data_IF_635324128543
#
_entry.id   IF_635324128543
#
_cell.length_a   1.000
_cell.length_b   1.000
_cell.length_c   1.000
_cell.angle_alpha   90.00
_cell.angle_beta   90.00
_cell.angle_gamma   90.00
#
_symmetry.space_group_name_H-M   'P 1'
#
loop_
_entity.id
_entity.type
_entity.pdbx_description
1 polymer ?
#
# COMPACT_ATOMS: atom_id res chain seq x y z
N UNK A 1 13.91 -22.69 -10.09
CA UNK A 1 13.29 -21.43 -9.24
C UNK A 1 12.07 -21.83 -7.96
N UNK A 2 10.93 -22.56 -8.74
CA UNK A 2 10.00 -23.10 -7.98
C UNK A 2 10.61 -23.60 -6.69
N UNK A 3 11.94 -24.40 -6.76
CA UNK A 3 12.14 -25.74 -6.27
C UNK A 3 12.57 -24.72 -4.85
N UNK A 4 13.86 -23.59 -4.85
CA UNK A 4 14.35 -23.06 -4.11
C UNK A 4 13.46 -22.41 -3.03
N UNK A 5 12.53 -21.47 -3.42
CA UNK A 5 11.47 -20.82 -2.95
C UNK A 5 10.52 -21.87 -1.92
N UNK A 6 10.56 -23.49 -2.25
CA UNK A 6 9.73 -24.12 -1.58
C UNK A 6 10.53 -24.47 -0.09
N UNK A 7 11.75 -24.76 -0.59
CA UNK A 7 12.40 -25.19 0.73
C UNK A 7 12.82 -24.58 1.90
N UNK A 8 13.10 -22.66 1.27
CA UNK A 8 12.91 -21.74 1.86
C UNK A 8 12.02 -21.64 3.11
N UNK A 9 10.64 -22.09 2.75
CA UNK A 9 9.48 -22.07 3.53
C UNK A 9 9.13 -23.03 4.46
N UNK A 10 9.21 -24.23 3.88
CA UNK A 10 9.32 -25.51 4.52
C UNK A 10 9.70 -25.47 6.14
N UNK A 11 11.79 -24.62 5.80
CA UNK A 11 12.36 -23.85 7.00
C UNK A 11 12.04 -23.24 8.01
N UNK A 12 11.18 -22.46 6.97
CA UNK A 12 10.29 -21.41 8.04
C UNK A 12 9.23 -21.70 8.78
N UNK A 13 8.20 -22.57 8.50
CA UNK A 13 7.27 -23.07 8.99
C UNK A 13 7.51 -24.19 10.13
N UNK A 14 8.75 -25.05 9.76
CA UNK A 14 9.87 -25.95 10.88
C UNK A 14 10.36 -25.21 11.60
N UNK A 15 10.44 -23.65 11.83
CA UNK A 15 11.38 -22.96 12.68
C UNK A 15 9.96 -22.35 13.75
N UNK A 16 8.92 -22.12 13.43
CA UNK A 16 7.70 -22.01 13.93
C UNK A 16 6.89 -22.74 14.52
N UNK A 17 6.72 -23.81 14.21
CA UNK A 17 6.24 -25.17 14.12
C UNK A 17 6.35 -26.11 14.47
N UNK A 18 7.72 -26.63 15.73
CA UNK A 18 8.31 -27.48 15.84
C UNK A 18 7.83 -29.22 15.56
N UNK A 19 6.49 -29.36 15.50
CA UNK A 19 5.52 -30.28 15.73
C UNK A 19 5.14 -30.90 13.78
N UNK A 20 5.74 -30.15 12.77
CA UNK A 20 4.84 -30.17 11.67
C UNK A 20 6.05 -30.82 10.85
N UNK A 21 5.69 -32.13 10.39
CA UNK A 21 7.28 -32.45 9.75
C UNK A 21 7.49 -31.54 8.10
N UNK A 22 8.11 -31.81 7.53
CA UNK A 22 8.82 -31.40 5.94
C UNK A 22 7.63 -31.97 5.18
N UNK A 23 7.05 -33.41 5.60
CA UNK A 23 5.92 -33.92 4.19
C UNK A 23 4.72 -33.53 4.85
N UNK A 24 4.62 -32.97 6.26
CA UNK A 24 3.18 -32.34 6.41
C UNK A 24 3.29 -30.91 6.03
N UNK A 25 4.14 -30.21 5.99
CA UNK A 25 4.61 -28.92 5.19
C UNK A 25 4.27 -28.54 3.92
N UNK A 26 4.64 -29.53 3.00
CA UNK A 26 4.98 -29.93 1.84
C UNK A 26 3.47 -30.47 1.32
N UNK A 27 2.61 -31.36 2.25
CA UNK A 27 1.55 -31.33 1.86
C UNK A 27 0.58 -30.42 2.10
N UNK A 28 0.93 -29.52 2.98
CA UNK A 28 0.22 -27.87 3.45
C UNK A 28 0.25 -26.98 2.43
N UNK A 29 1.04 -26.94 1.44
CA UNK A 29 2.18 -25.75 0.04
C UNK A 29 0.98 -26.97 -0.94
N UNK A 30 1.22 -27.99 -0.73
CA UNK A 30 0.67 -28.47 -2.17
C UNK A 30 -1.67 -28.64 -2.04
N UNK A 31 -1.83 -29.06 -1.13
CA UNK A 31 -3.42 -28.34 -0.89
C UNK A 31 -3.89 -27.02 -0.76
N UNK A 32 -2.81 -26.21 -0.48
CA UNK A 32 -2.89 -24.40 -0.41
C UNK A 32 -1.79 -23.47 -1.24
N UNK A 33 -1.64 -23.68 -2.43
CA UNK A 33 -0.38 -23.47 -3.19
C UNK A 33 -0.26 -21.88 -2.74
N UNK A 34 -1.25 -20.69 -2.33
CA UNK A 34 -1.51 -19.43 -2.22
C UNK A 34 -0.66 -19.43 -0.66
N UNK A 35 -0.30 -19.90 -0.31
CA UNK A 35 0.18 -19.96 1.37
C UNK A 35 1.57 -19.00 1.31
N UNK A 36 2.36 -19.49 0.70
CA UNK A 36 3.66 -18.82 -0.05
C UNK A 36 3.47 -17.35 -0.37
N UNK A 37 2.46 -16.69 -1.05
CA UNK A 37 2.03 -15.59 -1.63
C UNK A 37 1.47 -14.83 -0.23
N UNK A 38 1.00 -15.80 0.38
CA UNK A 38 0.64 -15.03 2.04
C UNK A 38 1.30 -14.98 2.58
N UNK A 39 2.31 -15.11 2.52
CA UNK A 39 3.80 -14.74 3.84
C UNK A 39 4.09 -13.75 3.40
N UNK A 40 4.16 -13.53 1.93
CA UNK A 40 5.17 -12.30 1.19
C UNK A 40 4.03 -11.18 1.77
N UNK A 41 2.54 -11.47 1.17
CA UNK A 41 1.61 -10.70 1.91
C UNK A 41 2.12 -9.93 3.31
N UNK A 42 2.09 -11.36 3.67
CA UNK A 42 2.10 -10.57 5.44
C UNK A 42 3.89 -9.51 5.70
N UNK A 43 4.62 -10.65 5.43
CA UNK A 43 6.21 -9.53 5.77
C UNK A 43 5.62 -8.08 4.75
N UNK A 44 4.85 -7.55 3.65
CA UNK A 44 4.94 -6.21 3.64
C UNK A 44 3.83 -5.76 4.65
N UNK A 45 3.39 -6.25 5.14
CA UNK A 45 2.03 -6.01 6.43
C UNK A 45 2.57 -5.32 7.68
N UNK A 46 3.49 -6.70 8.18
CA UNK A 46 4.49 -6.33 9.68
C UNK A 46 5.27 -5.11 9.12
N UNK A 47 5.80 -5.13 7.98
CA UNK A 47 6.93 -4.37 7.75
C UNK A 47 6.28 -3.24 7.97
N UNK A 48 5.03 -2.68 7.13
CA UNK A 48 4.49 -1.43 7.16
C UNK A 48 4.04 -0.91 8.50
N UNK A 49 3.69 -1.65 9.16
CA UNK A 49 3.06 -2.13 10.60
C UNK A 49 4.52 -1.24 11.44
N UNK A 50 5.49 -1.73 11.33
CA UNK A 50 6.94 -1.76 12.38
C UNK A 50 7.29 -0.69 11.88
N UNK A 51 6.71 -0.26 10.65
CA UNK A 51 7.93 1.16 9.50
C UNK A 51 6.78 2.31 10.44
N UNK A 52 5.33 1.92 10.37
CA UNK A 52 4.69 2.87 11.18
C UNK A 52 4.86 3.21 12.71
N UNK A 53 4.83 2.61 12.87
CA UNK A 53 5.30 1.89 14.56
C UNK A 53 6.43 2.82 14.89
N UNK A 54 7.38 2.34 14.37
CA UNK A 54 8.64 3.04 14.50
C UNK A 54 8.77 4.46 14.45
N UNK A 55 8.13 5.28 13.05
CA UNK A 55 8.38 6.32 12.96
C UNK A 55 7.21 7.26 13.95
N UNK A 56 6.13 6.67 14.63
CA UNK A 56 5.25 7.47 15.53
C UNK A 56 5.89 6.93 17.45
N UNK A 57 7.19 6.49 17.30
CA UNK A 57 7.90 6.60 18.56
C UNK A 57 8.56 7.81 19.52
N UNK A 58 8.42 7.80 20.83
CA UNK A 58 8.95 8.74 21.64
C UNK A 58 10.33 8.94 21.20
N UNK A 59 11.03 8.21 20.84
CA UNK A 59 12.71 8.67 20.76
C UNK A 59 12.61 8.95 19.47
N UNK A 60 13.72 10.49 19.32
CA UNK A 60 13.82 10.32 17.72
C UNK A 60 14.78 9.72 17.31
N UNK A 61 15.70 9.23 17.62
CA UNK A 61 16.78 7.86 17.15
C UNK A 61 15.78 6.50 17.00
N UNK A 62 14.80 6.18 17.23
CA UNK A 62 14.12 4.97 16.71
C UNK A 62 13.14 5.45 15.85
N UNK A 63 12.73 7.15 15.69
CA UNK A 63 11.79 7.01 14.23
C UNK A 63 12.80 6.96 13.09
N UNK A 64 13.85 7.57 13.48
CA UNK A 64 14.81 7.64 12.45
C UNK A 64 14.46 6.07 11.76
N UNK A 65 14.78 5.03 12.73
CA UNK A 65 14.81 3.96 11.67
C UNK A 65 13.20 3.42 11.11
N UNK A 66 12.21 4.09 12.01
CA UNK A 66 11.31 3.59 10.80
C UNK A 66 11.12 4.77 9.27
N UNK A 67 11.18 5.97 9.50
CA UNK A 67 11.46 6.86 8.49
C UNK A 67 13.08 6.00 7.42
N UNK A 68 14.17 5.20 7.73
CA UNK A 68 14.66 4.21 6.88
C UNK A 68 14.40 3.48 6.77
N UNK A 69 13.40 3.00 7.32
CA UNK A 69 12.31 1.78 6.59
C UNK A 69 11.68 2.20 5.32
N UNK A 70 10.67 3.00 5.99
CA UNK A 70 10.30 3.82 4.99
C UNK A 70 11.27 3.94 3.05
N UNK A 71 12.08 4.54 3.92
CA UNK A 71 12.87 4.93 2.71
C UNK A 71 13.24 3.79 1.88
N UNK A 72 13.74 2.77 2.53
CA UNK A 72 14.25 1.46 2.12
C UNK A 72 13.12 0.82 1.05
N UNK A 73 12.08 0.68 1.34
CA UNK A 73 10.74 0.67 0.45
C UNK A 73 10.79 1.34 -0.73
N UNK A 74 10.46 2.56 -0.84
CA UNK A 74 11.02 3.27 -1.92
C UNK A 74 11.85 3.38 -2.63
N UNK A 75 13.21 2.87 -2.04
CA UNK A 75 14.25 2.31 -3.00
C UNK A 75 14.47 1.15 -3.72
N UNK A 76 13.85 0.67 -2.75
CA UNK A 76 13.38 -1.20 -3.39
C UNK A 76 12.33 -0.95 -4.19
N UNK A 77 11.09 -0.42 -4.33
CA UNK A 77 10.40 0.26 -5.68
C UNK A 77 11.43 0.58 -6.77
N UNK A 78 12.33 1.21 -6.71
CA UNK A 78 13.10 1.93 -7.88
C UNK A 78 13.90 1.26 -8.01
N UNK A 79 14.58 0.45 -7.66
CA UNK A 79 15.43 -0.36 -7.97
C UNK A 79 14.81 -2.09 -8.24
N UNK A 80 13.73 -2.31 -8.05
CA UNK A 80 12.85 -3.26 -8.78
C UNK A 80 12.20 -3.09 -10.20
N UNK A 81 11.80 -1.71 -10.09
CA UNK A 81 11.77 -0.89 -11.65
C UNK A 81 13.07 -0.92 -12.44
N UNK A 82 13.77 -0.52 -12.00
CA UNK A 82 15.04 -0.17 -12.78
C UNK A 82 16.36 -2.14 -13.34
N UNK A 83 16.44 -2.54 -12.16
CA UNK A 83 16.67 -4.02 -12.43
C UNK A 83 16.24 -5.12 -12.70
N UNK A 84 14.64 -4.80 -12.53
CA UNK A 84 13.29 -6.09 -13.06
C UNK A 84 12.80 -5.58 -14.00
N UNK A 85 12.20 -4.52 -14.09
CA UNK A 85 10.98 -4.10 -14.91
C UNK A 85 11.64 -3.71 -16.56
N UNK A 86 12.73 -3.10 -16.29
CA UNK A 86 13.46 -2.37 -17.33
C UNK A 86 14.01 -3.79 -18.30
N UNK A 87 14.20 -4.67 -17.46
CA UNK A 87 15.22 -6.08 -18.05
C UNK A 87 14.39 -7.37 -18.51
N UNK A 88 13.31 -7.23 -18.39
CA UNK A 88 11.98 -8.42 -18.92
C UNK A 88 11.46 -7.61 -20.23
N UNK A 89 11.50 -6.60 -20.83
CA UNK A 89 11.47 -6.25 -21.89
C UNK A 89 9.47 -6.10 -22.06
N UNK A 90 9.05 -6.23 -21.08
CA UNK A 90 7.48 -5.99 -20.62
C UNK A 90 6.73 -4.31 -21.05
N UNK A 91 7.90 -3.31 -21.11
CA UNK A 91 7.84 -2.00 -21.32
C UNK A 91 7.41 -1.55 -23.11
N UNK A 92 8.19 -2.57 -23.54
CA UNK A 92 8.65 -2.62 -24.88
C UNK A 92 7.77 -3.34 -25.82
N UNK A 93 6.99 -4.52 -25.52
CA UNK A 93 6.22 -5.80 -25.68
C UNK A 93 5.54 -5.64 -24.52
N UNK A 94 4.17 -4.88 -24.79
CA UNK A 94 2.59 -5.24 -23.69
C UNK A 94 2.34 -6.83 -24.21
N UNK A 95 1.97 -6.85 -23.29
CA UNK A 95 0.60 -7.93 -23.38
C UNK A 95 -0.57 -7.97 -24.35
N UNK A 96 -1.14 -9.02 -25.17
CA UNK A 96 -1.91 -9.08 -26.21
C UNK A 96 -3.36 -8.00 -25.50
N UNK A 97 -4.25 -7.61 -26.62
CA UNK A 97 -5.49 -6.83 -26.47
C UNK A 97 -5.60 -5.75 -25.30
N UNK A 98 -4.55 -4.97 -25.51
CA UNK A 98 -4.33 -3.54 -24.69
C UNK A 98 -5.61 -2.83 -25.10
N UNK A 99 -6.17 -2.23 -24.32
CA UNK A 99 -6.69 -1.00 -24.82
C UNK A 99 -6.32 0.88 -24.73
N UNK A 100 -6.59 1.47 -25.60
CA UNK A 100 -5.62 2.79 -25.43
C UNK A 100 -5.03 3.26 -24.05
N UNK A 101 -6.42 2.82 -23.34
CA UNK A 101 -6.07 3.87 -21.34
C UNK A 101 -4.45 2.66 -21.09
N UNK A 102 -4.38 1.78 -21.19
CA UNK A 102 -3.34 1.06 -21.31
C UNK A 102 -1.80 1.95 -21.66
N UNK A 103 -1.83 2.27 -22.70
CA UNK A 103 -0.34 3.52 -23.18
C UNK A 103 -0.08 3.88 -22.56
N UNK A 104 -1.05 4.07 -21.33
CA UNK A 104 -0.15 5.34 -20.34
C UNK A 104 0.69 4.24 -19.01
N UNK A 105 0.14 3.11 -18.97
CA UNK A 105 0.83 2.17 -17.76
C UNK A 105 2.27 2.29 -18.03
N UNK A 106 3.34 1.85 -19.28
CA UNK A 106 4.48 2.45 -19.04
C UNK A 106 5.37 3.72 -19.12
N UNK A 107 4.24 4.61 -18.80
CA UNK A 107 4.81 6.14 -18.51
C UNK A 107 4.48 5.98 -16.61
N UNK A 108 3.05 5.57 -16.56
CA UNK A 108 2.78 5.54 -15.11
C UNK A 108 4.16 4.73 -14.60
N UNK A 109 4.80 3.55 -14.63
CA UNK A 109 5.91 3.03 -13.81
C UNK A 109 7.01 3.82 -13.75
N UNK A 110 7.01 4.27 -14.84
CA UNK A 110 8.72 5.56 -14.67
C UNK A 110 8.36 6.37 -14.31
N UNK A 111 7.41 7.45 -14.00
CA UNK A 111 6.88 8.50 -12.82
C UNK A 111 6.90 8.10 -11.57
N UNK A 112 6.53 6.52 -10.97
CA UNK A 112 6.62 6.00 -9.98
C UNK A 112 7.67 5.54 -9.79
N UNK A 113 8.87 5.26 -10.31
CA UNK A 113 10.14 4.80 -10.49
C UNK A 113 10.73 6.03 -9.82
N UNK A 114 10.84 7.24 -10.38
CA UNK A 114 11.24 8.47 -9.98
C UNK A 114 10.58 8.94 -9.00
N UNK A 115 9.74 9.17 -8.62
CA UNK A 115 9.01 9.04 -7.36
C UNK A 115 9.28 8.86 -6.47
N UNK A 116 9.65 7.29 -6.46
CA UNK A 116 10.44 6.54 -5.32
C UNK A 116 11.55 6.89 -4.53
N UNK A 117 12.01 7.14 -6.27
CA UNK A 117 13.59 7.13 -5.83
C UNK A 117 13.58 8.59 -4.93
N UNK A 118 13.22 9.88 -5.68
CA UNK A 118 13.38 10.87 -5.00
C UNK A 118 12.86 10.93 -3.44
N UNK A 119 11.42 10.29 -2.94
CA UNK A 119 11.28 9.95 -2.18
C UNK A 119 11.65 9.44 -1.38
N UNK A 120 12.57 8.37 -1.47
CA UNK A 120 13.76 7.43 -1.01
C UNK A 120 14.63 8.42 -0.48
N UNK A 121 15.56 8.77 -1.28
CA UNK A 121 16.30 9.86 -0.97
C UNK A 121 15.88 11.21 0.07
N UNK A 122 14.63 11.14 -0.14
CA UNK A 122 14.29 12.58 0.59
C UNK A 122 14.27 12.62 2.21
N UNK A 123 13.68 10.98 2.46
CA UNK A 123 13.33 10.05 3.64
C UNK A 123 14.92 9.91 4.54
N UNK A 124 15.77 9.51 3.68
CA UNK A 124 16.83 8.81 4.11
C UNK A 124 17.42 10.45 4.58
N UNK A 125 17.29 11.36 4.15
CA UNK A 125 17.89 12.66 4.67
C UNK A 125 17.34 12.85 5.81
N UNK A 126 16.01 12.84 5.64
CA UNK A 126 14.88 12.58 6.87
C UNK A 126 15.15 12.30 8.31
N UNK A 127 15.24 11.01 7.73
CA UNK A 127 16.16 10.21 9.02
C UNK A 127 17.03 10.52 9.63
N UNK A 128 18.23 11.07 8.91
CA UNK A 128 19.76 11.43 9.06
C UNK A 128 19.47 12.69 10.02
N UNK A 129 18.40 13.64 9.50
CA UNK A 129 18.00 14.81 10.36
C UNK A 129 17.43 14.44 11.71
N UNK A 130 16.89 13.41 11.54
CA UNK A 130 15.81 13.15 12.98
C UNK A 130 16.49 12.46 13.97
N UNK A 131 17.64 11.64 13.41
CA UNK A 131 19.06 10.59 13.94
C UNK A 131 19.22 11.97 15.15
N UNK A 132 20.24 13.38 14.85
CA UNK A 132 20.81 14.12 14.82
C UNK A 132 19.65 14.92 16.26
N UNK A 133 18.59 14.72 16.29
CA UNK A 133 17.75 15.03 16.99
C UNK A 133 17.59 14.96 18.55
N UNK A 134 17.28 15.51 19.86
CA UNK A 134 16.78 15.15 21.15
C UNK A 134 15.80 14.90 21.11
N UNK A 135 14.68 15.84 20.73
CA UNK A 135 13.35 16.32 20.54
C UNK A 135 12.34 14.76 20.83
N UNK A 136 11.53 14.93 21.80
CA UNK A 136 11.24 13.88 22.45
C UNK A 136 9.66 14.31 21.79
N UNK A 137 9.04 13.16 20.77
CA UNK A 137 7.33 12.94 20.54
C UNK A 137 6.36 12.53 21.69
N UNK A 138 6.04 13.64 22.73
CA UNK A 138 5.16 13.36 23.54
C UNK A 138 3.76 12.73 22.55
N UNK A 139 3.24 11.38 22.22
CA UNK A 139 1.63 11.33 21.75
C UNK A 139 0.88 11.07 22.61
N UNK A 140 -0.57 11.55 23.08
CA UNK A 140 -1.69 10.64 23.73
C UNK A 140 -2.00 9.03 22.88
N UNK A 141 -2.40 8.49 23.02
CA UNK A 141 -3.51 7.24 22.62
C UNK A 141 -4.19 8.17 21.54
N UNK A 142 -5.17 8.69 22.29
CA UNK A 142 -6.28 9.24 21.82
C UNK A 142 -5.95 10.06 20.54
N UNK A 143 -7.12 10.65 20.44
CA UNK A 143 -6.64 12.43 19.43
C UNK A 143 -6.98 13.25 20.56
N UNK A 144 -6.13 14.70 20.23
CA UNK A 144 -6.59 15.45 21.03
C UNK A 144 -7.45 16.81 20.14
N UNK A 145 -7.88 18.24 20.23
CA UNK A 145 -8.44 19.31 19.70
C UNK A 145 -7.10 19.23 18.69
N UNK A 146 -6.35 19.33 18.87
CA UNK A 146 -5.06 20.01 17.62
C UNK A 146 -4.08 19.24 16.95
N UNK A 147 -4.38 17.74 17.75
CA UNK A 147 -3.67 17.12 16.95
C UNK A 147 -3.82 15.37 16.89
N UNK A 148 -3.62 14.79 16.10
CA UNK A 148 -4.00 12.95 16.13
C UNK A 148 -2.67 12.79 17.18
N UNK A 149 -4.05 11.59 18.07
CA UNK A 149 -2.96 10.73 18.70
C UNK A 149 -2.56 9.18 18.25
N UNK A 150 -1.68 8.84 18.79
CA UNK A 150 -0.83 7.56 18.05
C UNK A 150 -1.46 6.03 17.57
N UNK A 151 -2.98 6.06 18.21
CA UNK A 151 -3.98 5.37 17.09
C UNK A 151 -4.11 5.57 15.57
N UNK A 152 -4.80 6.61 15.61
CA UNK A 152 -5.14 7.57 14.48
C UNK A 152 -3.58 7.34 13.29
N UNK A 153 -2.56 8.00 13.52
CA UNK A 153 -0.91 7.78 13.37
C UNK A 153 -0.48 6.44 12.82
N UNK A 154 -0.71 5.86 13.65
CA UNK A 154 -0.39 4.15 13.23
C UNK A 154 -0.97 3.99 12.40
N UNK A 155 -2.88 4.05 12.27
CA UNK A 155 -3.45 3.31 11.22
C UNK A 155 -3.30 4.71 10.09
N UNK A 156 -3.17 5.47 9.98
CA UNK A 156 -2.70 6.31 9.13
C UNK A 156 -1.74 5.60 7.66
N UNK A 157 -0.17 5.51 9.11
CA UNK A 157 1.01 5.40 8.15
C UNK A 157 0.92 4.01 7.78
N UNK A 158 0.14 3.21 8.47
CA UNK A 158 -0.06 1.73 7.85
C UNK A 158 -0.86 1.48 6.75
N UNK A 159 -1.85 2.58 6.63
CA UNK A 159 -2.34 2.74 5.18
C UNK A 159 -1.81 3.07 4.06
N UNK A 160 -1.04 4.07 4.35
CA UNK A 160 -0.41 4.78 3.30
C UNK A 160 0.45 3.99 2.85
N UNK A 161 0.97 3.43 3.73
CA UNK A 161 2.29 2.62 3.15
C UNK A 161 2.14 1.37 2.34
N UNK A 162 0.73 0.84 3.00
CA UNK A 162 -0.12 -0.35 1.95
C UNK A 162 -0.38 0.24 0.50
N UNK A 163 -0.89 0.96 0.57
CA UNK A 163 -1.61 1.99 -0.33
C UNK A 163 -1.01 2.20 -0.87
N UNK A 164 0.04 2.81 -0.64
CA UNK A 164 1.33 3.19 -1.97
C UNK A 164 1.98 2.22 -2.43
N UNK A 165 2.50 0.95 -2.07
CA UNK A 165 2.89 -0.06 -2.38
C UNK A 165 1.37 -0.85 -3.89
N UNK A 166 0.76 -0.48 -3.15
CA UNK A 166 -0.33 -1.53 -4.09
C UNK A 166 -0.57 -0.70 -5.65
N UNK A 167 0.01 0.77 -5.51
CA UNK A 167 -0.12 1.38 -6.91
C UNK A 167 0.67 0.99 -7.79
N UNK A 168 1.92 0.53 -7.83
CA UNK A 168 2.83 -0.06 -8.47
C UNK A 168 2.58 -1.31 -9.19
N UNK A 169 1.83 -2.18 -7.86
CA UNK A 169 1.55 -3.12 -7.89
C UNK A 169 0.75 -3.64 -8.88
N UNK A 170 -0.60 -2.62 -8.45
CA UNK A 170 -1.80 -2.59 -9.48
C UNK A 170 -1.64 -2.18 -10.95
N UNK A 171 -0.82 -1.39 -11.30
CA UNK A 171 -0.11 -1.27 -12.87
C UNK A 171 0.72 -2.31 -13.38
N UNK A 172 1.41 -2.72 -12.58
CA UNK A 172 1.97 -3.69 -13.11
C UNK A 172 1.73 -5.18 -13.47
N UNK A 173 0.97 -5.62 -12.39
CA UNK A 173 -0.28 -6.56 -12.67
C UNK A 173 -0.89 -6.82 -13.71
N UNK A 174 -1.66 -5.43 -14.36
CA UNK A 174 -2.30 -5.21 -15.41
C UNK A 174 -1.33 -5.43 -16.65
N UNK A 175 -0.41 -5.57 -16.41
CA UNK A 175 1.00 -5.37 -17.89
C UNK A 175 1.37 -7.02 -18.15
N UNK A 176 1.58 -7.94 -16.60
CA UNK A 176 2.28 -9.04 -16.56
C UNK A 176 1.83 -9.84 -17.96
N UNK A 177 2.39 -10.06 -18.87
CA UNK A 177 1.87 -10.98 -19.97
C UNK A 177 1.21 -12.63 -19.60
N UNK A 178 0.95 -12.97 -20.33
CA UNK A 178 -0.65 -14.01 -19.75
C UNK A 178 0.44 -15.62 -19.46
N UNK A 179 1.24 -15.64 -20.36
CA UNK A 179 2.33 -16.96 -19.84
C UNK A 179 3.22 -16.70 -18.81
N UNK A 180 3.53 -15.76 -18.02
CA UNK A 180 4.55 -15.73 -17.37
C UNK A 180 4.82 -16.36 -15.96
N UNK A 181 5.24 -17.23 -15.51
CA UNK A 181 5.00 -18.22 -14.90
C UNK A 181 4.56 -17.43 -13.15
N UNK A 182 5.49 -16.57 -12.57
CA UNK A 182 4.83 -15.98 -11.57
C UNK A 182 3.38 -15.00 -11.72
N UNK A 183 2.98 -14.52 -12.37
CA UNK A 183 2.00 -13.91 -12.94
C UNK A 183 0.63 -14.16 -11.73
N UNK A 184 0.39 -15.10 -11.37
CA UNK A 184 -0.58 -15.67 -10.71
C UNK A 184 -0.36 -15.22 -9.30
N UNK A 185 1.31 -15.52 -8.69
CA UNK A 185 1.63 -15.01 -7.43
C UNK A 185 1.51 -13.75 -7.52
N UNK A 186 1.86 -13.52 -8.25
CA UNK A 186 1.72 -11.69 -8.22
C UNK A 186 0.08 -10.93 -7.82
N UNK A 187 -1.13 -11.67 -8.76
CA UNK A 187 -2.19 -11.27 -7.97
C UNK A 187 -2.77 -11.68 -7.09
N UNK A 188 -2.01 -12.92 -6.08
CA UNK A 188 -2.56 -13.31 -5.12
C UNK A 188 -1.97 -12.58 -4.20
N UNK A 189 -0.76 -11.98 -4.11
CA UNK A 189 -0.10 -10.63 -3.74
C UNK A 189 -1.17 -9.36 -2.96
N UNK A 190 -1.61 -9.11 -4.44
CA UNK A 190 -1.72 -7.90 -4.24
C UNK A 190 -3.56 -7.88 -4.48
N UNK A 191 -4.10 -9.41 -4.28
CA UNK A 191 -5.63 -9.42 -3.47
C UNK A 191 -5.05 -9.20 -2.63
N UNK A 192 -4.40 -9.93 -1.91
CA UNK A 192 -4.76 -10.17 -0.49
C UNK A 192 -4.11 -8.36 0.42
N UNK A 193 -3.08 -8.49 -0.14
CA UNK A 193 -2.87 -6.80 0.72
C UNK A 193 -4.07 -5.63 0.36
N UNK A 194 -4.69 -5.55 -0.42
CA UNK A 194 -6.19 -5.05 -0.77
C UNK A 194 -6.97 -5.23 -0.38
N UNK A 195 -7.43 -7.00 0.28
CA UNK A 195 -8.36 -7.02 1.28
C UNK A 195 -8.01 -6.63 2.33
N UNK A 196 -6.67 -6.58 2.67
CA UNK A 196 -6.26 -6.46 4.50
C UNK A 196 -6.26 -4.43 4.59
N UNK A 197 -6.22 -4.00 3.40
CA UNK A 197 -6.12 -2.76 3.00
C UNK A 197 -7.57 -2.22 3.62
N UNK A 198 -8.29 -2.94 3.15
CA UNK A 198 -10.06 -2.32 2.79
C UNK A 198 -10.13 -2.84 4.38
N UNK A 199 -10.01 -3.98 5.16
CA UNK A 199 -9.88 -3.82 6.45
C UNK A 199 -9.84 -2.89 7.30
N UNK A 200 -8.33 -2.42 6.86
CA UNK A 200 -7.67 -1.51 7.86
C UNK A 200 -8.26 -0.10 7.86
N UNK A 201 -9.07 -0.13 6.58
CA UNK A 201 -10.16 1.41 6.22
C UNK A 201 -11.02 1.09 6.82
N UNK A 202 -11.85 0.45 7.25
CA UNK A 202 -12.80 -0.04 7.86
C UNK A 202 -12.65 0.56 9.16
N UNK A 203 -11.89 -0.19 9.86
CA UNK A 203 -11.05 -0.21 11.72
C UNK A 203 -10.51 1.52 11.68
N UNK A 204 -10.10 2.00 10.72
CA UNK A 204 -9.89 3.65 10.65
C UNK A 204 -11.30 4.39 10.77
N UNK A 205 -12.16 4.16 9.54
CA UNK A 205 -13.70 4.73 9.82
C UNK A 205 -14.42 4.34 11.44
N UNK A 206 -14.49 3.27 11.98
CA UNK A 206 -14.94 3.12 13.35
C UNK A 206 -13.66 4.17 14.37
N UNK A 207 -12.33 3.89 14.19
CA UNK A 207 -11.76 4.95 15.08
C UNK A 207 -12.01 6.15 14.94
N UNK A 208 -12.06 6.55 13.74
CA UNK A 208 -12.19 8.32 13.08
C UNK A 208 -14.11 8.60 13.77
N UNK A 209 -14.98 7.89 13.69
CA UNK A 209 -15.65 7.82 14.48
C UNK A 209 -16.25 7.85 15.89
N UNK A 210 -15.63 7.10 16.78
CA UNK A 210 -15.41 6.90 18.41
C UNK A 210 -14.33 8.36 18.68
N UNK A 211 -13.38 8.54 17.88
CA UNK A 211 -12.16 9.71 18.53
C UNK A 211 -12.64 10.72 18.02
N UNK A 212 -12.33 11.98 18.96
CA UNK A 212 -12.19 13.28 19.11
C UNK A 212 -11.61 13.56 17.54
N UNK A 213 -12.38 14.25 16.26
CA UNK A 213 -11.48 14.77 15.18
C UNK A 213 -10.75 16.00 15.26
N UNK A 214 -9.55 16.39 15.52
CA UNK A 214 -8.35 17.58 15.16
C UNK A 214 -8.99 18.35 14.28
N UNK A 215 -9.07 19.82 14.74
CA UNK A 215 -10.06 20.62 13.85
C UNK A 215 -8.68 21.30 12.78
N UNK A 216 -9.37 21.68 12.07
CA UNK A 216 -8.41 22.29 10.44
C UNK A 216 -7.95 23.29 11.20
N UNK A 217 -6.39 23.08 10.40
CA UNK A 217 -5.78 24.16 11.21
C UNK A 217 -6.21 25.40 10.55
N UNK A 218 -5.90 26.63 11.90
CA UNK A 218 -6.67 27.92 11.81
C UNK A 218 -6.07 29.06 10.64
N UNK A 219 -4.87 28.41 9.91
CA UNK A 219 -4.16 29.34 8.83
C UNK A 219 -4.56 28.75 7.49
N UNK A 220 -5.43 27.97 7.76
CA UNK A 220 -6.21 27.30 6.32
C UNK A 220 -7.16 28.10 5.94
N UNK A 221 -7.24 29.29 4.65
CA UNK A 221 -8.05 29.82 4.01
C UNK A 221 -9.36 28.59 4.00
N UNK A 222 -10.53 29.31 4.34
CA UNK A 222 -12.18 28.61 3.67
C UNK A 222 -11.78 27.82 2.64
N UNK A 223 -11.68 27.93 1.70
CA UNK A 223 -11.56 27.16 0.03
C UNK A 223 -10.33 26.30 0.56
N UNK A 224 -9.41 26.43 1.21
CA UNK A 224 -8.45 25.31 1.30
C UNK A 224 -9.00 24.56 2.57
N UNK A 225 -9.85 24.56 3.52
CA UNK A 225 -10.18 23.83 4.38
C UNK A 225 -11.32 22.84 3.27
N UNK A 226 -12.43 23.60 2.84
CA UNK A 226 -13.49 22.81 1.90
C UNK A 226 -12.02 21.49 0.91
N UNK A 227 -11.38 22.82 0.28
CA UNK A 227 -10.70 21.83 -0.43
C UNK A 227 -10.22 19.91 0.33
N UNK A 228 -9.51 20.53 1.35
CA UNK A 228 -9.33 19.44 2.15
C UNK A 228 -10.23 18.42 2.48
N UNK A 229 -11.23 19.06 2.96
CA UNK A 229 -12.74 18.08 3.47
C UNK A 229 -12.65 17.29 2.25
N UNK A 230 -12.78 17.81 0.91
CA UNK A 230 -13.13 16.55 0.07
C UNK A 230 -12.57 15.97 -0.61
N UNK A 231 -11.39 16.60 -0.71
CA UNK A 231 -10.08 15.28 -1.06
C UNK A 231 -10.10 14.38 0.00
N UNK A 232 -10.31 14.48 1.12
CA UNK A 232 -10.60 13.17 2.58
C UNK A 232 -11.33 12.65 2.53
N UNK A 233 -12.80 13.27 1.58
CA UNK A 233 -14.02 12.22 1.70
C UNK A 233 -13.82 11.18 0.54
N UNK A 234 -13.08 11.98 -0.29
CA UNK A 234 -13.05 11.05 -1.45
C UNK A 234 -12.30 10.25 -1.67
N UNK A 235 -10.96 10.36 -0.78
CA UNK A 235 -9.88 9.58 -0.85
C UNK A 235 -10.35 8.15 0.19
N UNK A 236 -11.35 8.55 1.32
CA UNK A 236 -12.06 7.33 1.70
C UNK A 236 -12.80 6.82 0.96
N UNK A 237 -13.67 7.24 -0.13
CA UNK A 237 -14.70 6.58 -0.79
C UNK A 237 -13.63 5.40 -1.72
N UNK A 238 -12.67 6.21 -2.70
CA UNK A 238 -11.90 5.88 -3.18
C UNK A 238 -11.39 3.95 -2.54
N UNK A 239 -10.74 4.70 -1.55
CA UNK A 239 -9.67 3.33 -0.43
C UNK A 239 -10.85 2.28 -0.51
N UNK A 240 -11.98 2.33 -0.49
CA UNK A 240 -13.20 1.59 -0.29
C UNK A 240 -13.59 1.01 -1.50
N UNK A 241 -13.53 1.82 -2.65
CA UNK A 241 -14.54 1.67 -3.90
C UNK A 241 -13.56 0.66 -4.57
N UNK A 242 -12.22 0.93 -4.52
CA UNK A 242 -11.36 -0.13 -5.20
C UNK A 242 -10.75 -1.04 -4.98
N UNK A 243 -10.66 -1.47 -3.71
CA UNK A 243 -10.85 -3.19 -3.54
C UNK A 243 -12.32 -3.82 -3.52
N UNK A 244 -13.24 -2.87 -3.13
CA UNK A 244 -14.75 -3.78 -3.48
C UNK A 244 -14.79 -4.19 -5.28
N UNK A 245 -14.37 -3.23 -5.98
CA UNK A 245 -14.56 -2.91 -7.36
C UNK A 245 -13.59 -4.09 -7.80
N UNK A 246 -12.12 -3.94 -7.46
CA UNK A 246 -11.57 -5.59 -7.65
C UNK A 246 -12.05 -6.90 -7.01
N UNK A 247 -12.87 -6.94 -6.29
CA UNK A 247 -13.35 -8.34 -5.94
C UNK A 247 -14.50 -8.50 -6.46
N UNK A 248 -15.15 -7.36 -6.52
CA UNK A 248 -16.16 -7.76 -7.44
C UNK A 248 -16.31 -8.32 -9.08
N UNK A 249 -14.73 -7.70 -9.29
CA UNK A 249 -14.18 -8.02 -10.94
C UNK A 249 -13.70 -9.83 -10.79
N UNK A 250 -12.56 -9.63 -9.83
CA UNK A 250 -12.24 -11.27 -9.95
C UNK A 250 -13.70 -12.31 -9.65
N UNK A 251 -14.43 -11.87 -8.93
CA UNK A 251 -15.87 -12.61 -8.49
C UNK A 251 -16.82 -13.59 -10.03
N UNK A 252 -16.64 -12.30 -10.49
CA UNK A 252 -17.38 -12.37 -12.07
C UNK A 252 -16.16 -12.86 -13.14
N UNK A 253 -14.97 -12.95 -12.79
CA UNK A 253 -13.68 -13.66 -13.68
C UNK A 253 -14.14 -15.21 -13.36
N UNK A 254 -14.40 -15.60 -12.45
CA UNK A 254 -14.97 -17.00 -11.95
C UNK A 254 -13.15 -17.03 -10.79
N UNK A 255 -12.91 -16.34 -10.32
CA UNK A 255 -11.51 -16.88 -9.82
C UNK A 255 -11.69 -16.22 -8.25
N UNK A 256 -11.03 -17.12 -7.59
CA UNK A 256 -11.11 -16.75 -6.25
C UNK A 256 -10.27 -15.60 -5.43
N UNK A 257 -10.63 -15.01 -4.30
CA UNK A 257 -9.68 -14.19 -3.77
C UNK A 257 -8.81 -15.10 -2.19
N UNK A 258 -7.62 -14.37 -2.20
CA UNK A 258 -6.89 -14.60 -0.76
C UNK A 258 -6.78 -13.97 0.24
N UNK A 259 -7.24 -13.92 1.42
CA UNK A 259 -6.85 -13.65 2.94
C UNK A 259 -6.25 -14.49 3.65
N UNK A 260 -4.87 -14.41 3.81
CA UNK A 260 -3.77 -15.67 4.28
C UNK A 260 -4.41 -16.74 3.67
N UNK A 261 -4.75 -17.59 5.44
CA UNK A 261 -5.31 -19.17 5.14
C UNK A 261 -7.02 -19.27 4.51
N UNK A 262 -7.56 -18.31 4.02
CA UNK A 262 -9.13 -17.73 4.02
C UNK A 262 -9.43 -18.10 2.02
N UNK A 263 -9.64 -18.72 2.02
CA UNK A 263 -10.10 -18.42 0.28
C UNK A 263 -11.49 -18.07 0.55
N UNK A 264 -11.68 -16.60 -0.41
CA UNK A 264 -13.01 -16.34 -0.70
C UNK A 264 -12.97 -16.46 -1.94
N UNK A 265 -14.21 -17.08 -2.21
CA UNK A 265 -15.15 -17.76 -3.40
C UNK A 265 -15.85 -16.36 -4.37
N UNK A 266 -15.61 -16.94 -5.79
CA UNK A 266 -16.41 -15.86 -6.54
C UNK A 266 -17.87 -15.85 -5.80
N UNK A 267 -18.34 -14.50 -5.68
CA UNK A 267 -19.74 -14.42 -4.81
C UNK A 267 -20.94 -14.45 -6.28
N UNK A 268 -20.38 -14.60 -7.32
CA UNK A 268 -21.27 -14.78 -8.23
C UNK A 268 -20.96 -15.66 -9.70
N UNK A 269 -21.87 -16.19 -10.24
CA UNK A 269 -21.42 -17.15 -11.58
C UNK A 269 -20.43 -16.25 -12.62
N UNK A 270 -19.50 -16.83 -13.04
CA UNK A 270 -18.81 -16.11 -14.53
C UNK A 270 -19.93 -15.38 -15.32
N UNK A 271 -19.90 -14.29 -15.56
CA UNK A 271 -20.19 -13.48 -16.50
C UNK A 271 -19.22 -12.59 -17.21
N UNK A 272 -19.67 -11.82 -18.14
CA UNK A 272 -19.07 -10.90 -18.86
C UNK A 272 -18.97 -9.65 -18.58
N UNK A 273 -20.03 -9.55 -17.10
CA UNK A 273 -19.17 -7.80 -16.21
C UNK A 273 -18.34 -7.87 -15.46
N UNK A 274 -17.35 -8.97 -15.83
CA UNK A 274 -16.36 -8.40 -15.16
C UNK A 274 -15.26 -7.45 -16.28
N UNK A 275 -15.88 -7.54 -17.28
CA UNK A 275 -15.49 -6.21 -17.73
C UNK A 275 -15.99 -4.86 -17.87
N UNK A 276 -17.18 -4.71 -17.24
CA UNK A 276 -17.71 -3.39 -16.90
C UNK A 276 -16.86 -3.04 -15.40
N UNK A 277 -16.91 -4.05 -14.52
CA UNK A 277 -15.90 -3.97 -12.90
C UNK A 277 -14.54 -3.86 -13.24
N UNK A 278 -13.92 -4.82 -14.24
CA UNK A 278 -12.50 -4.27 -15.09
C UNK A 278 -12.42 -2.94 -15.33
N UNK A 279 -13.54 -2.41 -16.04
CA UNK A 279 -13.23 -0.74 -16.23
C UNK A 279 -12.72 0.20 -15.03
N UNK A 280 -13.90 -0.06 -14.15
CA UNK A 280 -13.81 0.72 -12.82
C UNK A 280 -12.38 0.52 -12.08
N UNK A 281 -11.96 -0.91 -11.75
CA UNK A 281 -10.78 -1.15 -11.04
C UNK A 281 -9.47 -0.93 -11.69
N UNK A 282 -9.16 -1.22 -12.84
CA UNK A 282 -8.02 -1.13 -13.78
C UNK A 282 -7.44 0.37 -14.57
N UNK A 283 -8.72 1.22 -14.40
CA UNK A 283 -8.67 2.12 -15.07
C UNK A 283 -9.45 3.71 -14.17
N UNK A 284 -10.78 3.38 -14.13
CA UNK A 284 -11.45 4.98 -13.77
C UNK A 284 -11.22 5.24 -12.40
N UNK A 285 -10.89 4.65 -11.17
CA UNK A 285 -10.98 4.62 -10.03
C UNK A 285 -9.52 5.08 -9.98
N UNK A 286 -8.25 4.06 -10.24
CA UNK A 286 -6.70 4.19 -10.14
C UNK A 286 -6.96 5.69 -10.57
N UNK A 287 -7.19 5.90 -11.72
CA UNK A 287 -6.74 7.45 -12.30
C UNK A 287 -6.69 8.45 -11.60
N UNK A 288 -8.77 8.39 -11.25
CA UNK A 288 -9.13 9.24 -10.42
C UNK A 288 -7.92 9.19 -8.68
N UNK A 289 -8.18 8.14 -8.80
CA UNK A 289 -7.21 8.55 -7.46
C UNK A 289 -5.76 8.87 -7.37
N UNK A 290 -5.68 8.76 -8.73
CA UNK A 290 -3.82 9.16 -8.39
C UNK A 290 -3.84 10.83 -8.63
N UNK A 291 -4.69 11.37 -8.69
CA UNK A 291 -5.26 13.08 -9.05
C UNK A 291 -5.35 13.38 -7.42
N UNK A 292 -6.22 12.41 -6.86
CA UNK A 292 -6.87 12.62 -5.49
C UNK A 292 -5.63 12.95 -3.96
N UNK A 293 -4.63 11.60 -4.36
CA UNK A 293 -3.90 11.16 -3.68
C UNK A 293 -2.63 12.14 -4.16
N UNK A 294 -2.39 12.82 -5.37
CA UNK A 294 -1.51 13.71 -5.59
C UNK A 294 -1.96 14.85 -5.07
N UNK A 295 -3.36 15.31 -5.63
CA UNK A 295 -3.85 16.89 -4.52
C UNK A 295 -3.44 16.63 -2.77
N UNK A 296 -3.47 15.43 -2.65
CA UNK A 296 -3.54 15.32 -0.86
C UNK A 296 -1.91 15.40 -0.46
N UNK A 297 -1.46 14.84 -1.58
CA UNK A 297 0.34 14.68 -0.82
C UNK A 297 0.65 16.47 -1.39
N UNK A 298 0.81 16.81 -2.80
CA UNK A 298 1.09 17.98 -2.94
C UNK A 298 0.78 18.87 -2.21
N UNK A 299 -0.67 18.74 -1.76
CA UNK A 299 -1.33 19.97 -0.56
C UNK A 299 -0.60 20.21 0.51
N UNK A 300 -0.14 18.78 1.21
CA UNK A 300 0.77 18.52 2.36
C UNK A 300 1.68 19.25 2.19
N UNK A 301 2.63 18.99 1.49
CA UNK A 301 4.09 19.90 0.85
C UNK A 301 3.49 21.29 0.54
N UNK A 302 2.62 21.38 0.04
CA UNK A 302 2.65 23.47 0.15
C UNK A 302 2.66 23.83 1.60
N UNK A 303 1.87 23.26 2.16
CA UNK A 303 1.58 23.67 3.27
C UNK A 303 2.61 23.99 4.02
N UNK A 304 3.58 22.61 4.10
CA UNK A 304 4.73 22.55 4.95
C UNK A 304 5.83 23.94 4.33
N UNK A 305 5.93 23.38 3.12
CA UNK A 305 7.42 23.93 2.36
C UNK A 305 7.16 25.47 1.86
N UNK A 306 6.32 25.93 0.87
CA UNK A 306 5.94 27.14 0.49
C UNK A 306 5.02 28.00 1.89
N UNK A 307 3.82 27.54 2.42
CA UNK A 307 2.83 28.48 3.17
C UNK A 307 3.73 28.77 4.66
N UNK A 308 4.76 27.68 4.66
CA UNK A 308 5.56 27.35 5.92
C UNK A 308 4.25 26.95 7.51
N UNK A 309 3.29 27.16 7.22
CA UNK A 309 2.20 26.67 8.09
C UNK A 309 3.07 25.11 8.71
N UNK A 310 3.76 25.18 10.04
CA UNK A 310 4.18 24.20 10.77
C UNK A 310 3.30 22.97 10.98
N UNK A 311 2.40 23.27 11.75
CA UNK A 311 1.33 22.43 12.40
C UNK A 311 0.60 21.69 11.59
N UNK A 312 -0.04 22.04 10.39
CA UNK A 312 -1.00 20.79 9.56
C UNK A 312 0.13 19.64 9.13
N UNK A 313 1.30 19.87 9.19
CA UNK A 313 2.05 18.82 9.01
C UNK A 313 2.80 18.22 10.02
N UNK A 314 2.99 18.68 10.81
CA UNK A 314 3.56 18.23 12.47
C UNK A 314 2.08 17.16 12.94
N UNK A 315 0.95 17.21 12.94
CA UNK A 315 -0.32 16.45 13.21
C UNK A 315 0.05 15.11 13.11
N UNK A 316 0.62 14.51 11.62
CA UNK A 316 0.26 13.46 11.40
C UNK A 316 1.65 13.04 11.33
N UNK A 317 3.11 13.88 11.08
CA UNK A 317 4.36 13.52 11.02
C UNK A 317 4.95 13.75 12.58
N UNK A 318 6.25 13.28 13.26
CA UNK A 318 7.01 13.39 14.13
C UNK A 318 8.20 14.17 14.12
#
# INVERSE_FOLDING_TARGET
MKLFNRISLVSLMLAFAPAVTAQEADGLLSLRPWLFESWVALAIIVTSVAAAWFMNYSAPKVRALGTLLAASGCLAVAAWFLFYVLGTGFLENPKPNQTQLDNAKPALLWIQALVALGAGVALLVAAFKQSQNQDQLVLARDNEPNRYGRVSRMLHWTIAILFISLIPMGIFTSMIPEDTPYRNSYYVVHKTVGVLVFVLILVRLIWNRMSTRPELDPSLKPWEKKLAHRVHITLYVMMIAVPVTGYVMTSYHGFPTYFFTLELNPLWGKSDAYIIWGTFHKYILPYLLYIILGAHVLGALKHRFLDKHEDAFKRMVG
#
